data_IF_536622899356
#
_entry.id   IF_536622899356
#
_cell.length_a   1.000
_cell.length_b   1.000
_cell.length_c   1.000
_cell.angle_alpha   90.00
_cell.angle_beta   90.00
_cell.angle_gamma   90.00
#
_symmetry.space_group_name_H-M   'P 1'
#
loop_
_entity.id
_entity.type
_entity.pdbx_description
1 polymer ?
#
# COMPACT_ATOMS: atom_id res chain seq x y z
N UNK A 1 -4.80 -14.05 -11.15
CA UNK A 1 -3.92 -14.97 -12.12
C UNK A 1 -2.95 -14.08 -13.02
N UNK A 2 -1.62 -14.45 -12.66
CA UNK A 2 -0.79 -13.34 -13.22
C UNK A 2 -0.89 -13.85 -14.86
N UNK A 3 -0.98 -13.39 -16.10
CA UNK A 3 -0.66 -14.20 -17.54
C UNK A 3 0.68 -14.38 -17.33
N UNK A 4 0.86 -15.84 -17.58
CA UNK A 4 2.31 -16.18 -18.16
C UNK A 4 3.16 -15.36 -19.06
N UNK A 5 4.21 -14.54 -19.38
CA UNK A 5 4.59 -13.66 -20.08
C UNK A 5 5.29 -14.52 -21.35
N UNK A 6 4.46 -14.34 -22.61
CA UNK A 6 4.15 -14.66 -23.71
C UNK A 6 6.12 -15.07 -24.08
N UNK A 7 6.43 -15.87 -24.72
CA UNK A 7 7.84 -16.33 -25.48
C UNK A 7 8.69 -14.74 -25.92
N UNK A 8 7.83 -14.48 -26.23
CA UNK A 8 7.84 -12.43 -27.06
C UNK A 8 8.43 -11.66 -26.34
N UNK A 9 7.48 -11.45 -24.81
CA UNK A 9 8.20 -10.84 -23.55
C UNK A 9 9.39 -11.20 -23.35
N UNK A 10 9.95 -12.29 -23.24
CA UNK A 10 11.27 -13.02 -23.27
C UNK A 10 12.18 -12.38 -24.09
N UNK A 11 12.01 -12.29 -25.23
CA UNK A 11 12.80 -11.85 -26.12
C UNK A 11 13.49 -10.70 -26.02
N UNK A 12 11.71 -9.34 -25.41
CA UNK A 12 12.29 -8.69 -25.36
C UNK A 12 13.20 -7.89 -24.32
N UNK A 13 12.96 -8.88 -23.19
CA UNK A 13 14.05 -8.76 -22.33
C UNK A 13 15.34 -9.22 -22.22
N UNK A 14 14.82 -10.14 -23.29
CA UNK A 14 16.84 -10.35 -23.71
C UNK A 14 17.35 -9.47 -24.27
N UNK A 15 16.55 -8.81 -25.43
CA UNK A 15 17.72 -7.53 -26.10
C UNK A 15 17.79 -6.47 -25.39
N UNK A 16 16.71 -6.03 -24.45
CA UNK A 16 16.77 -4.98 -23.81
C UNK A 16 17.74 -5.16 -22.02
N UNK A 17 18.17 -6.56 -22.18
CA UNK A 17 19.11 -7.10 -20.91
C UNK A 17 20.20 -6.23 -20.20
N UNK A 18 20.48 -5.22 -19.10
CA UNK A 18 21.57 -4.05 -19.05
C UNK A 18 22.37 -5.13 -17.93
N UNK A 19 23.81 -6.44 -18.16
CA UNK A 19 24.17 -6.78 -17.15
C UNK A 19 24.92 -5.83 -16.72
N UNK A 20 25.09 -5.65 -15.26
CA UNK A 20 25.97 -5.42 -14.54
C UNK A 20 25.59 -3.80 -14.54
N UNK A 21 24.71 -2.90 -14.82
CA UNK A 21 24.01 -1.88 -14.81
C UNK A 21 24.43 -1.04 -15.75
N UNK A 22 25.02 -1.30 -17.10
CA UNK A 22 25.33 -0.74 -17.66
C UNK A 22 24.31 0.47 -18.44
N UNK A 23 24.78 1.74 -18.33
CA UNK A 23 24.07 2.72 -19.62
C UNK A 23 22.89 2.37 -20.50
N UNK A 24 23.42 1.38 -21.47
CA UNK A 24 23.26 1.01 -22.92
C UNK A 24 23.31 -0.39 -22.95
N UNK A 25 22.60 -0.93 -23.29
CA UNK A 25 22.05 -2.39 -23.78
C UNK A 25 23.19 -2.83 -24.78
N UNK A 26 24.06 -3.75 -24.11
CA UNK A 26 25.15 -4.15 -25.45
C UNK A 26 24.53 -4.87 -26.76
N UNK A 27 23.55 -5.11 -27.03
CA UNK A 27 22.52 -5.78 -27.93
C UNK A 27 22.77 -4.15 -29.09
N UNK A 28 22.27 -2.72 -28.09
CA UNK A 28 22.63 -1.92 -28.92
C UNK A 28 23.79 -1.55 -29.78
N UNK A 29 24.91 -1.75 -28.93
CA UNK A 29 26.15 -1.50 -28.99
C UNK A 29 26.70 -2.76 -30.09
N UNK A 30 26.14 -3.99 -30.30
CA UNK A 30 26.82 -4.95 -31.05
C UNK A 30 25.99 -4.79 -32.68
N UNK A 31 24.84 -4.55 -32.35
CA UNK A 31 24.01 -3.87 -33.99
C UNK A 31 24.52 -2.83 -34.20
N UNK A 32 25.08 -1.59 -33.83
CA UNK A 32 25.31 -0.62 -34.37
C UNK A 32 26.74 -1.12 -34.90
N UNK A 33 27.64 -1.44 -34.13
CA UNK A 33 28.93 -1.87 -34.65
C UNK A 33 28.73 -3.10 -35.97
N UNK A 34 28.06 -4.07 -35.82
CA UNK A 34 27.70 -4.43 -36.98
C UNK A 34 26.99 -3.89 -38.14
N UNK A 35 26.27 -3.07 -37.78
CA UNK A 35 25.38 -2.21 -38.87
C UNK A 35 27.02 -1.44 -39.68
N UNK A 36 28.01 -0.71 -38.85
CA UNK A 36 29.15 0.13 -39.51
C UNK A 36 29.83 -0.60 -40.15
N UNK A 37 29.92 -2.16 -39.73
CA UNK A 37 30.66 -3.45 -40.46
C UNK A 37 30.16 -3.63 -41.59
N UNK A 38 28.74 -4.21 -41.77
CA UNK A 38 28.34 -4.27 -42.93
C UNK A 38 27.90 -3.57 -44.19
N UNK A 39 28.88 -2.27 -43.66
CA UNK A 39 28.66 -0.80 -44.97
C UNK A 39 29.94 -1.28 -45.56
N UNK A 40 31.34 -2.04 -45.58
CA UNK A 40 32.32 -2.47 -45.68
C UNK A 40 32.11 -3.60 -46.20
N UNK A 41 31.43 -4.63 -45.80
CA UNK A 41 31.10 -6.08 -46.69
C UNK A 41 29.96 -6.73 -45.59
N UNK A 42 28.86 -7.06 -46.64
CA UNK A 42 27.34 -7.16 -46.63
C UNK A 42 27.52 -8.78 -45.76
N UNK A 43 28.40 -9.63 -45.98
CA UNK A 43 28.94 -11.14 -44.83
C UNK A 43 28.81 -10.31 -43.94
N UNK A 44 28.78 -9.11 -42.94
CA UNK A 44 29.09 -9.13 -41.42
C UNK A 44 27.11 -8.57 -40.85
N UNK A 45 26.55 -8.52 -42.24
CA UNK A 45 25.11 -8.33 -41.61
C UNK A 45 24.40 -9.87 -41.19
N UNK A 46 25.01 -10.80 -42.50
CA UNK A 46 24.11 -11.90 -42.20
C UNK A 46 24.87 -12.83 -40.79
N UNK A 47 26.42 -13.21 -40.75
CA UNK A 47 26.93 -12.98 -39.18
C UNK A 47 26.29 -12.40 -38.29
N UNK A 48 25.94 -10.98 -37.88
CA UNK A 48 25.24 -10.36 -36.99
C UNK A 48 23.87 -10.60 -36.72
N UNK A 49 23.31 -11.28 -37.72
CA UNK A 49 21.42 -11.67 -37.76
C UNK A 49 21.90 -12.58 -36.88
N UNK A 50 22.74 -13.68 -37.26
CA UNK A 50 23.01 -15.06 -36.63
C UNK A 50 23.58 -15.23 -35.27
N UNK A 51 24.51 -14.43 -35.01
CA UNK A 51 24.77 -14.26 -33.60
C UNK A 51 23.74 -14.16 -32.74
N UNK A 52 22.98 -12.53 -33.29
CA UNK A 52 21.89 -11.94 -32.65
C UNK A 52 20.35 -12.79 -32.25
N UNK A 53 19.97 -13.59 -33.01
CA UNK A 53 19.27 -14.35 -33.33
C UNK A 53 19.72 -16.14 -32.44
N UNK A 54 20.52 -16.25 -32.36
CA UNK A 54 21.70 -17.78 -31.59
C UNK A 54 21.51 -16.90 -29.93
N UNK A 55 22.20 -15.71 -29.51
CA UNK A 55 22.13 -15.01 -28.42
C UNK A 55 20.45 -14.74 -27.74
N UNK A 56 19.67 -14.79 -28.31
CA UNK A 56 18.40 -14.41 -27.78
C UNK A 56 17.65 -15.64 -27.55
N UNK A 57 17.97 -16.59 -28.54
CA UNK A 57 17.19 -17.98 -28.48
C UNK A 57 17.97 -18.55 -27.15
N UNK A 58 19.17 -18.17 -26.90
CA UNK A 58 19.55 -19.08 -25.97
C UNK A 58 19.65 -18.14 -24.68
N UNK A 59 19.12 -17.01 -24.49
CA UNK A 59 18.90 -16.55 -23.22
C UNK A 59 17.63 -16.57 -23.29
N UNK A 60 16.56 -16.82 -24.01
CA UNK A 60 14.93 -16.73 -23.69
C UNK A 60 14.58 -18.12 -23.71
N UNK A 61 15.23 -19.14 -23.83
CA UNK A 61 14.92 -20.43 -23.66
C UNK A 61 15.75 -20.92 -22.37
N UNK A 62 16.72 -20.27 -21.38
CA UNK A 62 17.54 -20.33 -20.45
C UNK A 62 16.26 -20.53 -18.89
N UNK A 63 16.37 -21.19 -18.64
CA UNK A 63 15.07 -21.41 -17.56
C UNK A 63 15.50 -20.23 -16.26
N UNK A 64 16.90 -19.96 -15.58
CA UNK A 64 16.99 -19.25 -14.84
C UNK A 64 16.69 -17.61 -15.55
N UNK A 65 16.82 -17.16 -16.75
CA UNK A 65 16.65 -15.67 -17.91
C UNK A 65 15.19 -15.95 -17.36
N UNK A 66 14.38 -16.77 -17.71
CA UNK A 66 12.98 -16.74 -17.68
C UNK A 66 12.67 -16.82 -15.97
N UNK A 67 13.08 -17.36 -15.23
CA UNK A 67 12.45 -16.83 -13.87
C UNK A 67 13.16 -15.79 -13.51
N UNK A 68 14.33 -15.22 -13.59
CA UNK A 68 14.32 -13.72 -13.37
C UNK A 68 13.73 -12.59 -13.69
N UNK A 69 13.34 -12.60 -15.53
CA UNK A 69 12.19 -11.84 -15.74
C UNK A 69 10.90 -12.28 -15.36
N UNK A 70 10.71 -12.97 -15.27
CA UNK A 70 9.11 -13.69 -14.52
C UNK A 70 8.87 -12.82 -13.02
N UNK A 71 10.04 -12.87 -12.34
CA UNK A 71 10.57 -12.47 -11.05
C UNK A 71 10.62 -10.80 -10.84
N UNK A 72 11.13 -10.57 -11.85
CA UNK A 72 11.21 -8.96 -11.59
C UNK A 72 10.44 -7.76 -11.68
N UNK A 73 9.17 -8.35 -11.76
CA UNK A 73 8.36 -7.09 -12.17
C UNK A 73 7.20 -7.53 -10.39
N UNK A 74 7.76 -9.32 -9.95
CA UNK A 74 6.77 -8.94 -8.14
C UNK A 74 7.46 -8.78 -7.44
N UNK A 75 8.94 -8.89 -7.95
CA UNK A 75 9.82 -8.32 -6.67
C UNK A 75 9.83 -6.22 -6.48
N UNK A 76 9.70 -5.94 -7.80
CA UNK A 76 9.35 -4.76 -7.93
C UNK A 76 8.34 -4.11 -6.85
N UNK A 77 7.20 -4.76 -7.69
CA UNK A 77 5.85 -4.49 -6.92
C UNK A 77 5.66 -4.75 -5.12
N UNK A 78 6.67 -5.96 -5.02
CA UNK A 78 6.76 -6.42 -3.45
C UNK A 78 7.23 -5.07 -3.24
N UNK A 79 8.46 -4.61 -3.63
CA UNK A 79 9.00 -3.85 -2.76
C UNK A 79 8.66 -2.22 -2.48
N UNK A 80 7.72 -1.95 -3.43
CA UNK A 80 7.10 -0.89 -3.62
C UNK A 80 6.00 -1.03 -2.53
N UNK A 81 5.13 -2.03 -2.44
CA UNK A 81 4.35 -2.37 -1.50
C UNK A 81 4.80 -2.72 -0.37
N UNK A 82 6.12 -2.82 0.16
CA UNK A 82 6.99 -2.93 1.48
C UNK A 82 6.75 -1.26 1.73
N UNK A 83 7.55 -0.67 1.00
CA UNK A 83 7.74 0.76 1.48
C UNK A 83 6.21 1.55 1.51
N UNK A 84 5.49 1.06 0.75
CA UNK A 84 4.32 1.81 1.43
C UNK A 84 3.81 1.51 2.96
N UNK A 85 3.80 -0.16 2.90
CA UNK A 85 3.58 -0.24 4.76
C UNK A 85 4.42 0.56 5.36
N UNK A 86 5.97 0.64 5.13
CA UNK A 86 6.80 1.19 5.96
C UNK A 86 6.78 2.52 6.26
N UNK A 87 6.40 3.78 5.50
CA UNK A 87 5.43 4.79 5.53
C UNK A 87 4.78 4.81 6.20
N UNK A 88 3.10 4.30 6.34
CA UNK A 88 2.15 4.24 6.90
C UNK A 88 2.86 3.79 8.69
N UNK A 89 3.39 2.50 8.51
CA UNK A 89 4.23 2.44 10.39
C UNK A 89 5.09 3.70 10.44
N UNK A 90 5.30 3.95 9.73
CA UNK A 90 6.14 5.60 10.44
C UNK A 90 5.32 6.90 10.84
N UNK A 91 4.14 6.31 10.19
CA UNK A 91 3.12 7.39 10.90
C UNK A 91 2.01 7.03 12.42
N UNK A 92 2.74 5.79 12.55
CA UNK A 92 1.69 5.45 13.77
C UNK A 92 2.21 5.83 14.69
N UNK A 93 1.75 5.57 15.80
CA UNK A 93 2.32 5.44 17.54
C UNK A 93 2.76 4.57 18.25
N UNK A 94 3.39 4.17 19.15
CA UNK A 94 4.03 2.92 19.58
C UNK A 94 3.36 1.83 20.21
N UNK A 95 1.89 2.15 20.50
CA UNK A 95 0.43 1.37 20.85
C UNK A 95 0.20 0.63 19.63
N UNK A 96 -0.09 1.57 18.43
CA UNK A 96 -0.90 0.96 17.58
C UNK A 96 -0.19 0.40 16.62
N UNK A 97 1.27 1.09 16.33
CA UNK A 97 2.54 0.04 15.71
C UNK A 97 2.69 -1.62 16.37
N UNK A 98 2.12 -1.61 17.60
CA UNK A 98 2.27 -2.73 18.68
C UNK A 98 1.04 -3.79 18.23
N UNK A 99 -0.05 -2.88 18.24
CA UNK A 99 -1.51 -4.11 17.27
C UNK A 99 -1.48 -4.05 16.28
N UNK A 100 -0.82 -3.58 15.28
CA UNK A 100 -0.30 -3.68 13.97
C UNK A 100 0.32 -5.21 13.92
N UNK A 101 1.26 -4.91 14.43
CA UNK A 101 2.49 -6.23 14.65
C UNK A 101 1.98 -7.41 14.77
N UNK A 102 1.20 -7.53 16.17
CA UNK A 102 0.23 -8.73 17.13
C UNK A 102 -0.75 -9.48 16.00
N UNK A 103 -1.15 -8.45 14.95
CA UNK A 103 -2.03 -8.49 14.09
C UNK A 103 -1.75 -9.72 13.18
N UNK A 104 -0.16 -8.99 12.18
CA UNK A 104 0.43 -9.48 11.31
C UNK A 104 1.23 -10.70 11.69
N UNK A 105 1.58 -10.92 12.86
CA UNK A 105 1.90 -12.10 13.92
C UNK A 105 1.11 -13.48 13.64
N UNK A 106 -0.21 -13.08 14.10
CA UNK A 106 -1.44 -13.82 14.04
C UNK A 106 -1.69 -14.52 12.62
N UNK A 107 -1.51 -13.67 11.64
CA UNK A 107 -1.79 -13.84 10.43
C UNK A 107 -1.21 -14.52 9.65
N UNK A 108 0.50 -14.65 10.19
CA UNK A 108 1.86 -15.61 9.30
C UNK A 108 1.36 -17.04 10.80
N UNK A 109 1.32 -16.81 11.77
CA UNK A 109 0.78 -18.29 12.41
C UNK A 109 -0.56 -19.15 11.54
N UNK A 110 -1.52 -18.65 11.32
CA UNK A 110 -2.32 -19.03 10.20
C UNK A 110 -2.08 -19.76 9.66
N UNK A 111 -1.28 -18.67 8.16
CA UNK A 111 -0.63 -19.42 7.28
C UNK A 111 0.84 -20.70 7.48
N UNK A 112 1.34 -20.84 8.37
CA UNK A 112 2.45 -21.80 9.14
C UNK A 112 0.98 -23.11 9.36
N UNK A 113 -0.05 -22.59 10.18
CA UNK A 113 -0.80 -23.95 10.59
C UNK A 113 -1.10 -24.37 9.34
N UNK A 114 -1.44 -24.37 8.39
CA UNK A 114 -2.37 -24.75 6.88
C UNK A 114 -1.10 -25.25 6.54
N UNK A 115 0.06 -24.65 6.11
CA UNK A 115 1.19 -25.08 5.32
C UNK A 115 1.81 -26.50 5.97
N UNK A 116 1.48 -26.17 7.34
CA UNK A 116 2.35 -27.84 7.82
C UNK A 116 0.69 -29.17 8.61
N UNK A 117 -0.54 -28.57 8.40
CA UNK A 117 -1.19 -29.25 7.97
C UNK A 117 -2.17 -30.62 7.08
N UNK A 118 -0.89 -30.17 5.64
CA UNK A 118 -0.97 -31.09 4.70
C UNK A 118 -3.12 -30.87 3.74
N UNK A 119 -3.88 -30.82 4.31
CA UNK A 119 -5.00 -31.01 4.16
C UNK A 119 -5.76 -29.80 2.76
N UNK A 120 -4.95 -28.71 2.73
CA UNK A 120 -5.75 -27.57 1.93
C UNK A 120 -4.80 -27.95 0.59
N UNK A 121 -5.45 -27.70 -0.91
CA UNK A 121 -5.10 -27.58 -2.14
C UNK A 121 -3.80 -26.14 -1.92
N UNK A 122 -2.82 -26.35 -2.56
CA UNK A 122 -1.97 -25.25 -2.86
C UNK A 122 -2.56 -23.57 -3.03
N UNK A 123 -3.90 -23.65 -3.80
CA UNK A 123 -4.73 -22.35 -4.58
C UNK A 123 -5.77 -22.24 -3.24
N UNK A 124 -5.81 -22.98 -2.03
CA UNK A 124 -6.78 -22.71 -0.79
C UNK A 124 -5.93 -21.69 -0.18
N UNK A 125 -4.62 -22.19 0.11
CA UNK A 125 -3.43 -21.37 0.89
C UNK A 125 -3.34 -19.99 0.44
N UNK A 126 -3.20 -20.14 -1.22
CA UNK A 126 -3.02 -18.39 -1.59
C UNK A 126 -3.78 -17.50 -1.68
N UNK A 127 -5.16 -17.97 -1.86
CA UNK A 127 -6.70 -17.50 -1.32
C UNK A 127 -6.94 -16.65 -0.41
N UNK A 128 -6.20 -17.84 0.75
CA UNK A 128 -6.55 -17.51 2.14
C UNK A 128 -5.41 -16.64 2.73
N UNK A 129 -4.10 -16.65 2.08
CA UNK A 129 -3.35 -15.57 2.50
C UNK A 129 -3.21 -14.50 2.19
N UNK A 130 -3.98 -14.22 0.58
CA UNK A 130 -4.20 -12.97 0.12
C UNK A 130 -5.52 -12.16 1.27
N UNK A 131 -6.68 -13.42 1.57
CA UNK A 131 -7.56 -12.81 2.30
C UNK A 131 -7.06 -11.66 3.43
N UNK A 132 -6.27 -12.81 4.20
CA UNK A 132 -5.56 -11.97 5.60
C UNK A 132 -4.63 -10.99 5.09
N UNK A 133 -4.35 -10.68 3.96
CA UNK A 133 -3.31 -9.95 3.51
C UNK A 133 -4.11 -8.65 3.43
N UNK A 134 -5.76 -8.50 2.87
CA UNK A 134 -6.48 -7.56 3.08
C UNK A 134 -6.77 -6.89 4.25
N UNK A 135 -6.98 -8.49 5.06
CA UNK A 135 -7.28 -7.94 6.87
C UNK A 135 -6.50 -6.84 6.97
N UNK A 136 -4.87 -7.15 6.91
CA UNK A 136 -3.62 -6.58 7.75
C UNK A 136 -3.87 -5.87 6.79
N UNK A 137 -4.16 -5.36 5.72
CA UNK A 137 -4.03 -3.62 4.79
C UNK A 137 -4.91 -2.83 5.36
N UNK A 138 -5.90 -3.28 5.33
CA UNK A 138 -7.21 -2.19 5.65
C UNK A 138 -7.13 -2.03 7.84
N UNK A 139 -6.95 -3.64 8.17
CA UNK A 139 -6.33 -2.94 9.88
C UNK A 139 -5.11 -1.39 9.93
N UNK A 140 -4.43 -1.59 9.51
CA UNK A 140 -2.98 -0.85 9.22
C UNK A 140 -3.83 0.85 8.92
N UNK A 141 -4.71 0.71 7.71
CA UNK A 141 -5.10 1.93 7.64
C UNK A 141 -6.53 2.37 7.84
N UNK A 142 -7.04 1.66 8.92
CA UNK A 142 -7.67 2.06 9.88
C UNK A 142 -6.97 2.91 11.33
N UNK A 143 -5.70 2.19 11.66
CA UNK A 143 -5.03 2.65 12.42
C UNK A 143 -4.32 4.14 12.06
N UNK A 144 -4.07 4.31 10.94
CA UNK A 144 -3.77 5.37 10.49
C UNK A 144 -4.61 6.73 10.41
N UNK A 145 -6.08 6.34 10.24
CA UNK A 145 -6.84 6.70 9.88
C UNK A 145 -6.95 7.64 11.61
N UNK A 146 -7.29 6.45 12.41
CA UNK A 146 -7.66 6.52 14.03
C UNK A 146 -6.51 7.85 14.61
N UNK A 147 -5.46 7.56 14.30
CA UNK A 147 -4.32 8.47 14.60
C UNK A 147 -4.23 9.59 14.44
N UNK A 148 -4.61 9.96 13.19
CA UNK A 148 -5.14 11.10 12.37
C UNK A 148 -6.07 12.33 12.62
N UNK A 149 -7.15 11.72 13.14
CA UNK A 149 -8.13 11.99 13.89
C UNK A 149 -8.21 12.46 15.15
N UNK A 150 -7.46 11.28 15.87
CA UNK A 150 -7.00 11.52 17.29
C UNK A 150 -5.55 12.67 17.47
N UNK A 151 -5.00 13.14 16.63
CA UNK A 151 -3.90 14.04 16.46
C UNK A 151 -4.64 15.60 15.82
N UNK A 152 -5.51 15.26 15.35
CA UNK A 152 -6.04 16.75 15.03
C UNK A 152 -7.40 17.23 16.17
N UNK A 153 -8.06 16.28 17.11
CA UNK A 153 -9.02 16.52 17.82
C UNK A 153 -8.03 16.75 19.15
N UNK A 154 -6.73 16.30 19.51
CA UNK A 154 -5.83 16.51 20.20
C UNK A 154 -5.17 18.15 20.66
N UNK A 155 -4.94 18.73 18.73
CA UNK A 155 -4.33 19.64 18.83
C UNK A 155 -5.50 21.31 18.73
N UNK A 156 -7.16 20.62 18.69
CA UNK A 156 -7.84 21.78 18.83
C UNK A 156 -8.20 21.77 20.46
N UNK A 157 -9.21 23.53 20.61
CA UNK A 157 -9.45 23.39 21.90
C UNK A 157 -10.56 21.87 22.48
N UNK A 158 -10.54 22.21 23.66
CA UNK A 158 -11.71 20.95 24.33
C UNK A 158 -12.93 20.88 24.29
N UNK A 159 -13.65 20.51 24.32
CA UNK A 159 -14.81 20.79 24.23
C UNK A 159 -15.69 21.31 25.63
N UNK A 160 -15.33 21.40 26.96
CA UNK A 160 -15.63 22.70 27.30
C UNK A 160 -15.54 23.73 27.73
N UNK A 161 -14.23 23.51 26.83
CA UNK A 161 -13.62 25.03 26.61
C UNK A 161 -14.62 25.92 24.71
N UNK A 162 -14.43 25.17 24.13
CA UNK A 162 -15.85 25.99 23.26
C UNK A 162 -17.19 25.67 23.70
N UNK A 163 -17.17 25.15 24.40
CA UNK A 163 -19.49 25.09 25.04
C UNK A 163 -19.31 26.44 25.59
N UNK A 164 -18.10 26.46 27.02
CA UNK A 164 -18.41 28.19 27.22
C UNK A 164 -17.81 29.37 26.78
N UNK A 165 -17.04 29.06 25.51
CA UNK A 165 -16.81 30.48 24.18
C UNK A 165 -18.16 30.36 23.72
N UNK A 166 -18.84 29.12 23.11
CA UNK A 166 -20.20 29.32 23.00
C UNK A 166 -21.05 30.53 23.68
N UNK A 167 -21.34 30.25 24.72
CA UNK A 167 -22.17 30.48 25.62
C UNK A 167 -22.05 32.48 25.93
N UNK A 168 -20.44 32.43 25.92
CA UNK A 168 -20.00 33.61 26.22
C UNK A 168 -20.28 34.66 25.19
N UNK A 169 -20.12 33.90 23.40
CA UNK A 169 -20.65 34.70 22.51
C UNK A 169 -22.21 34.69 22.33
N UNK A 170 -22.63 33.82 22.73
CA UNK A 170 -24.47 33.62 22.69
C UNK A 170 -25.01 34.96 23.48
N UNK A 171 -24.74 35.34 24.50
CA UNK A 171 -24.85 36.33 25.91
C UNK A 171 -24.41 37.71 24.71
N UNK A 172 -23.18 38.07 24.68
CA UNK A 172 -22.57 39.12 23.69
C UNK A 172 -23.63 39.70 22.38
N UNK A 173 -24.15 38.41 21.69
CA UNK A 173 -24.65 38.60 20.35
C UNK A 173 -26.12 39.05 20.67
N UNK A 174 -26.89 38.62 22.05
CA UNK A 174 -28.00 38.87 22.69
C UNK A 174 -28.26 40.43 23.49
N UNK A 175 -26.93 40.80 23.21
CA UNK A 175 -27.24 42.23 23.90
C UNK A 175 -27.95 43.38 23.07
N UNK A 176 -28.78 44.02 23.17
CA UNK A 176 -29.79 45.07 22.57
C UNK A 176 -28.80 46.12 22.44
N UNK A 177 -28.05 46.76 23.47
CA UNK A 177 -27.44 47.59 22.91
C UNK A 177 -26.01 47.72 22.41
N UNK A 178 -25.66 46.60 21.51
CA UNK A 178 -24.61 46.60 20.57
C UNK A 178 -24.80 46.64 19.43
N UNK A 179 -23.87 48.06 18.75
CA UNK A 179 -23.98 47.95 17.55
C UNK A 179 -24.37 47.37 16.57
N UNK A 180 -25.09 47.34 15.61
CA UNK A 180 -25.89 46.20 14.31
C UNK A 180 -24.41 45.56 13.76
N UNK A 181 -23.28 45.77 13.78
CA UNK A 181 -22.50 45.54 12.85
C UNK A 181 -21.31 44.52 13.70
N UNK A 182 -21.43 45.62 14.84
CA UNK A 182 -20.91 44.34 15.88
C UNK A 182 -21.52 43.27 16.17
N UNK A 183 -22.75 42.94 16.57
CA UNK A 183 -23.68 41.44 16.13
C UNK A 183 -23.97 40.60 15.42
N UNK A 184 -23.22 41.28 13.99
CA UNK A 184 -23.77 40.56 12.86
C UNK A 184 -22.51 39.63 12.76
N UNK A 185 -20.79 40.71 13.41
CA UNK A 185 -19.60 39.79 13.59
C UNK A 185 -19.79 38.69 14.29
N UNK A 186 -20.04 38.65 15.61
CA UNK A 186 -20.49 37.49 16.77
C UNK A 186 -21.39 36.49 16.32
N UNK A 187 -22.63 36.75 15.79
CA UNK A 187 -23.96 36.00 15.12
C UNK A 187 -22.45 35.52 14.06
N UNK A 188 -21.92 35.42 13.09
CA UNK A 188 -21.09 34.77 12.00
C UNK A 188 -20.14 34.03 12.73
N UNK A 189 -19.26 34.93 14.22
CA UNK A 189 -18.42 34.17 14.97
C UNK A 189 -18.49 32.50 15.62
N UNK A 190 -20.06 32.96 16.56
CA UNK A 190 -21.06 31.69 16.82
C UNK A 190 -21.43 30.64 15.84
N UNK A 191 -21.50 31.04 14.73
CA UNK A 191 -21.78 29.56 13.51
C UNK A 191 -20.94 29.26 12.68
N UNK A 192 -19.63 29.54 13.25
CA UNK A 192 -18.42 29.05 12.96
C UNK A 192 -17.83 28.45 14.16
N UNK A 193 -18.26 28.89 15.34
CA UNK A 193 -17.82 27.90 16.64
C UNK A 193 -18.83 26.80 16.93
N UNK A 194 -20.31 26.84 16.53
CA UNK A 194 -21.33 25.41 16.18
C UNK A 194 -20.79 24.64 14.98
N UNK A 195 -20.21 25.37 13.98
CA UNK A 195 -19.47 24.13 13.17
C UNK A 195 -18.45 23.41 13.68
N UNK A 196 -17.62 23.96 14.11
CA UNK A 196 -16.52 23.53 14.91
C UNK A 196 -16.90 22.31 16.21
N UNK A 197 -17.94 22.40 17.13
CA UNK A 197 -18.45 21.39 17.76
C UNK A 197 -18.75 20.47 17.31
N UNK A 198 -19.81 20.98 16.17
CA UNK A 198 -20.47 19.32 15.23
C UNK A 198 -19.89 18.64 14.76
N UNK A 199 -18.26 19.05 14.03
CA UNK A 199 -17.71 18.71 13.32
C UNK A 199 -16.81 17.92 14.23
N UNK A 200 -16.44 18.07 15.48
CA UNK A 200 -15.54 17.39 16.65
C UNK A 200 -16.56 16.22 17.42
N UNK A 201 -17.82 16.47 17.21
CA UNK A 201 -18.68 15.15 17.67
C UNK A 201 -18.60 14.31 16.57
N UNK A 202 -18.97 14.50 15.35
CA UNK A 202 -18.73 13.30 13.86
C UNK A 202 -17.27 12.97 13.99
N UNK A 203 -16.63 13.70 14.03
CA UNK A 203 -15.09 12.78 14.76
C UNK A 203 -15.05 12.00 15.69
N UNK A 204 -15.60 12.11 16.71
CA UNK A 204 -15.47 11.31 17.91
C UNK A 204 -16.41 10.30 17.49
N UNK A 205 -17.33 10.50 16.95
CA UNK A 205 -18.49 9.26 16.13
C UNK A 205 -17.52 8.08 15.37
N UNK A 206 -17.07 8.94 14.52
CA UNK A 206 -15.77 8.08 13.45
C UNK A 206 -14.95 7.79 14.20
N UNK A 207 -14.17 8.11 15.42
CA UNK A 207 -12.82 7.15 16.19
C UNK A 207 -13.83 6.22 16.93
N UNK A 208 -15.20 5.69 17.06
CA UNK A 208 -16.18 4.83 17.51
C UNK A 208 -16.24 4.00 16.94
N UNK A 209 -16.65 4.54 15.43
CA UNK A 209 -16.85 3.67 13.88
C UNK A 209 -15.58 2.91 14.53
N UNK A 210 -14.61 3.47 14.23
CA UNK A 210 -13.14 3.05 13.68
C UNK A 210 -12.34 1.73 14.38
N UNK A 211 -13.09 2.38 15.94
CA UNK A 211 -12.73 1.44 17.09
C UNK A 211 -13.38 -0.08 17.07
N UNK A 212 -14.59 0.47 16.68
CA UNK A 212 -15.10 -0.92 16.40
C UNK A 212 -15.08 -2.04 15.41
N UNK A 213 -14.57 -1.12 14.28
CA UNK A 213 -14.18 -1.94 12.95
C UNK A 213 -12.45 -2.60 13.23
N UNK A 214 -12.01 -1.86 14.22
CA UNK A 214 -10.26 -2.50 14.16
C UNK A 214 -10.39 -3.65 15.17
N UNK A 215 -11.73 -3.84 16.07
CA UNK A 215 -12.03 -5.04 17.10
C UNK A 215 -12.46 -6.13 16.38
N UNK A 216 -13.63 -5.69 15.21
CA UNK A 216 -14.01 -6.46 14.38
C UNK A 216 -12.80 -7.68 13.54
N UNK A 217 -12.26 -6.72 13.21
CA UNK A 217 -10.75 -7.60 12.51
C UNK A 217 -10.15 -8.33 13.23
N UNK A 218 -9.95 -7.81 14.59
CA UNK A 218 -8.98 -8.81 15.29
C UNK A 218 -10.15 -10.08 15.33
N UNK A 219 -11.38 -9.94 15.46
CA UNK A 219 -11.94 -11.15 16.12
C UNK A 219 -11.96 -12.17 14.84
N UNK A 220 -12.34 -11.48 13.89
CA UNK A 220 -12.11 -12.26 12.53
C UNK A 220 -11.05 -12.77 12.38
N UNK A 221 -9.68 -12.31 12.45
CA UNK A 221 -8.55 -13.25 12.23
C UNK A 221 -8.23 -14.25 13.38
N UNK A 222 -8.70 -14.00 14.55
CA UNK A 222 -9.11 -14.96 15.49
C UNK A 222 -9.73 -16.11 14.90
N UNK A 223 -10.97 -15.75 14.66
CA UNK A 223 -11.78 -17.12 14.39
C UNK A 223 -11.47 -18.07 13.11
N UNK A 224 -10.58 -17.24 12.05
CA UNK A 224 -9.90 -18.09 11.13
C UNK A 224 -8.66 -18.69 11.57
N UNK A 225 -7.95 -18.18 13.16
CA UNK A 225 -7.20 -19.08 13.56
C UNK A 225 -7.75 -20.30 14.07
N UNK A 226 -8.69 -20.26 14.89
CA UNK A 226 -9.27 -21.19 15.30
C UNK A 226 -9.87 -22.37 14.59
N UNK A 227 -10.30 -22.27 13.43
CA UNK A 227 -10.98 -22.64 12.29
C UNK A 227 -9.64 -23.26 11.75
N UNK A 228 -8.64 -23.02 11.29
CA UNK A 228 -7.07 -23.13 10.78
C UNK A 228 -6.71 -24.57 12.23
N UNK A 229 -6.68 -24.17 12.80
CA UNK A 229 -6.33 -25.16 14.24
C UNK A 229 -7.06 -26.41 14.60
N UNK A 230 -8.35 -26.01 14.08
CA UNK A 230 -9.85 -27.42 14.07
C UNK A 230 -9.11 -28.35 12.60
N UNK A 231 -8.76 -28.13 11.85
CA UNK A 231 -8.52 -28.10 10.06
C UNK A 231 -7.59 -29.11 9.75
N UNK A 232 -6.41 -29.03 11.03
CA UNK A 232 -5.21 -29.76 11.26
C UNK A 232 -5.15 -30.96 11.59
#
# INVERSE_FOLDING_TARGET
MAEKPGFMSYVAAAFNARPFGMFVAPNWVGLAAMGLLGIANPGFWVLGAGLELGYLLTLATNDRFQRAVASGPLSASRSEWNGRINRLLGRLDEEDRGRYAALAERCGSIIELQTHGGSDTPIGIETQADSLGRLSWMFLRLLVARGTILRVIGQSEGDEVLEQRRRTLEKQARNEDAPADLRRSLEGQLDILEQRIQQRAEADKKLAFIDAELARIEEQVELIREQAALST
#
